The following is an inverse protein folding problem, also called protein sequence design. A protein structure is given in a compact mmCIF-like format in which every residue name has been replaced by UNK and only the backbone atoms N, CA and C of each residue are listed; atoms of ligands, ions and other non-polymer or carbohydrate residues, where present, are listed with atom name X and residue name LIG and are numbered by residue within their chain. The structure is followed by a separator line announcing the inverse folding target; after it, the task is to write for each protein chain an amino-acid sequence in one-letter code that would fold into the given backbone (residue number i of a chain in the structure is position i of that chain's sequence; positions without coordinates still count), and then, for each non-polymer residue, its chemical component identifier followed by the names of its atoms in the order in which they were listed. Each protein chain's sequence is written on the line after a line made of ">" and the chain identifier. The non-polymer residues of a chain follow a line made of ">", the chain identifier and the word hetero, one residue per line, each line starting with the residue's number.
data_IF_915529203913
#
_entry.id   IF_915529203913
#
_cell.length_a   1.000
_cell.length_b   1.000
_cell.length_c   1.000
_cell.angle_alpha   90.00
_cell.angle_beta   90.00
_cell.angle_gamma   90.00
#
_symmetry.space_group_name_H-M   'P 1'
#
loop_
_entity.id
_entity.type
_entity.pdbx_description
1 polymer ?
#
# COMPACT_ATOMS: atom_id res chain seq x y z
N UNK A 1 -57.59 -20.83 -25.47
CA UNK A 1 -56.32 -21.14 -25.93
C UNK A 1 -55.00 -20.67 -26.70
N UNK A 2 -55.51 -19.29 -27.74
CA UNK A 2 -54.74 -18.36 -28.42
C UNK A 2 -53.95 -17.70 -27.28
N UNK A 3 -54.54 -17.18 -26.07
CA UNK A 3 -53.59 -16.44 -25.27
C UNK A 3 -52.05 -17.36 -24.52
N UNK A 4 -52.77 -19.07 -24.44
CA UNK A 4 -51.73 -19.70 -23.96
C UNK A 4 -50.73 -20.13 -24.69
N UNK A 5 -50.71 -20.10 -25.78
CA UNK A 5 -49.06 -20.69 -27.01
C UNK A 5 -48.77 -19.19 -27.53
N UNK A 6 -49.31 -17.74 -26.69
CA UNK A 6 -48.53 -16.43 -27.45
C UNK A 6 -47.72 -16.26 -26.38
N UNK A 7 -47.85 -16.92 -24.86
CA UNK A 7 -46.88 -16.77 -23.71
C UNK A 7 -45.92 -18.08 -23.66
N UNK A 8 -46.38 -19.14 -24.34
CA UNK A 8 -45.29 -20.41 -24.39
C UNK A 8 -43.94 -20.56 -24.82
N UNK A 9 -43.52 -19.18 -25.71
CA UNK A 9 -42.25 -18.44 -26.41
C UNK A 9 -41.67 -17.76 -25.63
N UNK A 10 -42.05 -17.04 -24.69
CA UNK A 10 -41.80 -16.22 -23.73
C UNK A 10 -40.57 -16.43 -22.55
N UNK A 11 -39.37 -16.90 -22.56
CA UNK A 11 -38.85 -17.26 -21.67
C UNK A 11 -38.71 -16.23 -20.79
N UNK A 12 -39.37 -16.35 -19.73
CA UNK A 12 -39.24 -15.00 -18.44
C UNK A 12 -38.49 -15.49 -17.48
N UNK A 13 -37.45 -16.48 -17.67
CA UNK A 13 -36.42 -17.01 -16.95
C UNK A 13 -35.22 -15.99 -16.63
N UNK A 14 -35.80 -14.77 -16.06
CA UNK A 14 -34.47 -13.77 -15.96
C UNK A 14 -33.83 -14.11 -14.76
N UNK A 15 -32.53 -13.95 -14.63
CA UNK A 15 -31.61 -14.37 -14.00
C UNK A 15 -31.96 -12.92 -12.83
N UNK A 16 -31.16 -13.43 -11.38
CA UNK A 16 -31.56 -12.63 -9.90
C UNK A 16 -30.82 -11.33 -10.61
N UNK A 17 -29.40 -11.67 -11.30
CA UNK A 17 -28.68 -10.59 -11.00
C UNK A 17 -28.73 -9.62 -12.57
N UNK A 18 -29.42 -10.12 -13.39
CA UNK A 18 -30.20 -9.99 -14.47
C UNK A 18 -31.44 -9.15 -14.42
N UNK A 19 -32.52 -9.15 -12.90
CA UNK A 19 -33.58 -8.78 -12.99
C UNK A 19 -33.39 -7.52 -12.07
N UNK A 20 -32.48 -7.43 -10.93
CA UNK A 20 -31.74 -6.28 -10.11
C UNK A 20 -30.69 -5.33 -10.58
N UNK A 21 -29.50 -5.68 -11.75
CA UNK A 21 -28.22 -5.14 -12.04
C UNK A 21 -28.47 -5.22 -13.30
N UNK A 22 -29.65 -5.47 -14.46
CA UNK A 22 -29.54 -5.43 -15.81
C UNK A 22 -28.38 -6.22 -16.56
N UNK A 23 -27.54 -7.13 -15.85
CA UNK A 23 -26.60 -7.62 -15.92
C UNK A 23 -26.47 -9.20 -15.97
N UNK A 24 -26.56 -9.84 -17.38
CA UNK A 24 -25.87 -11.13 -17.28
C UNK A 24 -25.08 -11.92 -16.51
N UNK A 25 -25.67 -12.85 -15.66
CA UNK A 25 -24.68 -13.49 -14.44
C UNK A 25 -23.30 -13.45 -15.07
N UNK A 26 -22.69 -13.91 -16.01
CA UNK A 26 -21.09 -13.95 -16.43
C UNK A 26 -21.07 -12.36 -16.27
N UNK A 27 -21.32 -11.66 -16.75
CA UNK A 27 -20.55 -10.23 -16.34
C UNK A 27 -20.64 -9.28 -15.31
N UNK A 28 -21.48 -10.08 -14.29
CA UNK A 28 -21.80 -9.70 -12.86
C UNK A 28 -20.40 -10.33 -12.06
N UNK A 29 -20.53 -11.69 -12.56
CA UNK A 29 -19.21 -12.30 -11.85
C UNK A 29 -18.01 -11.73 -12.36
N UNK A 30 -17.47 -11.57 -13.28
CA UNK A 30 -16.59 -10.44 -13.74
C UNK A 30 -16.28 -9.45 -13.57
N UNK A 31 -16.97 -8.92 -13.46
CA UNK A 31 -17.17 -7.69 -12.39
C UNK A 31 -16.72 -7.65 -11.18
N UNK A 32 -16.95 -9.03 -10.63
CA UNK A 32 -16.57 -8.88 -8.60
C UNK A 32 -15.55 -9.41 -8.28
N UNK A 33 -14.98 -10.41 -9.99
CA UNK A 33 -13.67 -11.09 -10.00
C UNK A 33 -12.18 -10.02 -10.50
N UNK A 34 -13.46 -8.56 -11.47
CA UNK A 34 -12.24 -7.46 -11.31
C UNK A 34 -12.07 -6.28 -10.58
N UNK A 35 -13.10 -6.25 -9.68
CA UNK A 35 -12.81 -5.60 -8.65
C UNK A 35 -12.23 -6.34 -7.38
N UNK A 36 -12.49 -7.68 -6.93
CA UNK A 36 -11.78 -7.79 -5.95
C UNK A 36 -10.34 -8.33 -6.54
N UNK A 37 -9.64 -8.39 -7.25
CA UNK A 37 -8.26 -8.82 -8.12
C UNK A 37 -7.71 -7.07 -7.92
N UNK A 38 -8.46 -5.91 -8.39
CA UNK A 38 -8.36 -4.56 -8.04
C UNK A 38 -7.46 -4.41 -6.75
N UNK A 39 -8.86 -4.76 -5.89
CA UNK A 39 -8.17 -4.80 -4.35
C UNK A 39 -7.41 -5.57 -4.13
N UNK A 40 -7.11 -6.55 -4.50
CA UNK A 40 -5.48 -7.16 -3.67
C UNK A 40 -4.44 -6.67 -4.86
N UNK A 41 -4.67 -6.51 -5.86
CA UNK A 41 -3.64 -5.88 -6.69
C UNK A 41 -2.92 -4.41 -6.16
N UNK A 42 -4.17 -3.99 -4.99
CA UNK A 42 -3.41 -2.18 -4.83
C UNK A 42 -2.88 -2.78 -3.63
N UNK A 43 -3.39 -3.42 -2.85
CA UNK A 43 -2.97 -3.90 -1.33
C UNK A 43 -1.73 -4.37 -1.43
N UNK A 44 -1.41 -5.21 -2.28
CA UNK A 44 0.26 -5.80 -2.56
C UNK A 44 1.17 -4.82 -2.72
N UNK A 45 0.50 -3.65 -3.36
CA UNK A 45 1.30 -1.90 -3.80
C UNK A 45 1.62 -1.69 -2.51
N UNK A 46 0.87 -1.49 -1.85
CA UNK A 46 0.56 -0.72 -0.81
C UNK A 46 1.75 -1.44 0.61
N UNK A 47 0.91 -2.61 0.79
CA UNK A 47 1.53 -3.11 1.87
C UNK A 47 2.58 -4.62 1.40
N UNK A 48 3.22 -4.58 0.92
CA UNK A 48 4.01 -5.67 0.54
C UNK A 48 5.70 -5.53 1.31
N UNK A 49 6.32 -6.55 0.84
CA UNK A 49 7.97 -5.88 1.50
C UNK A 49 8.54 -4.98 0.52
N UNK A 50 8.05 -4.88 -0.96
CA UNK A 50 8.54 -3.76 -1.87
C UNK A 50 7.60 -2.79 -2.23
N UNK A 51 7.15 -2.20 -0.65
CA UNK A 51 5.72 -1.10 -0.70
C UNK A 51 5.84 0.13 -0.72
N UNK A 52 5.21 1.02 -1.13
CA UNK A 52 5.23 2.51 -0.14
C UNK A 52 5.43 2.69 0.84
N UNK A 53 4.93 1.52 1.68
CA UNK A 53 5.03 2.09 2.99
C UNK A 53 6.56 1.60 3.41
N UNK A 54 7.58 0.37 3.06
CA UNK A 54 8.71 0.52 3.60
C UNK A 54 9.39 1.24 3.15
N UNK A 55 9.36 1.44 1.55
CA UNK A 55 9.72 2.73 1.26
C UNK A 55 10.09 4.24 2.03
N UNK A 56 8.77 4.43 2.28
CA UNK A 56 8.37 5.75 3.14
C UNK A 56 9.32 5.20 4.50
N UNK A 57 9.44 4.29 5.40
CA UNK A 57 9.83 4.02 6.47
C UNK A 57 11.24 4.12 6.14
N UNK A 58 12.31 3.55 5.32
CA UNK A 58 13.36 3.51 4.53
C UNK A 58 13.98 5.12 4.57
N UNK A 59 13.60 5.72 3.85
CA UNK A 59 13.29 7.30 3.85
C UNK A 59 13.72 7.88 5.14
N UNK A 60 12.29 7.91 5.97
CA UNK A 60 12.86 8.53 7.14
C UNK A 60 13.71 8.05 8.12
N UNK A 61 13.99 6.65 7.85
CA UNK A 61 15.16 5.76 9.10
C UNK A 61 16.73 6.90 8.10
N UNK A 62 16.77 6.98 7.17
CA UNK A 62 17.53 7.25 6.49
C UNK A 62 17.79 8.99 6.98
N UNK A 63 16.76 9.74 6.75
CA UNK A 63 16.96 10.80 7.60
C UNK A 63 17.43 11.19 8.39
N UNK A 64 16.71 10.04 9.63
CA UNK A 64 17.15 10.17 11.16
C UNK A 64 19.28 9.67 11.16
N UNK A 65 19.73 8.26 10.61
CA UNK A 65 20.84 8.21 10.25
C UNK A 65 21.76 9.57 9.96
N UNK A 66 20.91 10.10 9.13
CA UNK A 66 21.78 11.85 7.94
C UNK A 66 21.82 12.51 9.61
N UNK A 67 21.09 12.58 10.08
CA UNK A 67 20.60 13.22 11.51
C UNK A 67 22.29 13.20 12.62
N UNK A 68 21.86 11.85 13.11
CA UNK A 68 22.85 11.05 13.79
C UNK A 68 24.30 11.38 13.60
N UNK A 69 24.51 11.11 12.38
CA UNK A 69 25.84 10.99 11.68
C UNK A 69 26.25 12.47 12.09
N UNK A 70 25.62 13.61 11.83
CA UNK A 70 26.19 15.12 11.99
C UNK A 70 26.23 15.04 13.73
N UNK A 71 25.31 14.88 14.41
CA UNK A 71 25.09 14.99 15.67
C UNK A 71 26.42 14.73 16.38
N UNK A 72 27.00 12.79 15.87
CA UNK A 72 28.18 12.13 16.43
C UNK A 72 29.64 12.78 15.87
N UNK A 73 29.16 13.86 14.79
CA UNK A 73 30.87 14.12 14.10
C UNK A 73 30.91 15.56 15.02
N UNK A 74 29.89 16.64 15.82
CA UNK A 74 29.79 17.96 16.39
C UNK A 74 30.23 17.28 18.30
N UNK A 75 30.02 15.88 18.47
CA UNK A 75 29.94 15.55 19.56
C UNK A 75 31.74 15.14 19.64
N UNK A 76 32.08 14.46 18.67
CA UNK A 76 33.41 13.97 18.66
C UNK A 76 34.34 14.95 18.61
N UNK A 77 33.90 16.45 17.80
CA UNK A 77 34.94 17.24 17.69
C UNK A 77 35.11 17.84 19.06
N UNK A 78 33.81 18.41 19.39
CA UNK A 78 34.11 18.82 21.37
C UNK A 78 34.76 18.10 22.24
N UNK A 79 34.98 16.78 22.44
CA UNK A 79 35.16 16.00 23.24
C UNK A 79 37.10 15.80 22.65
N UNK A 80 37.05 15.74 21.22
CA UNK A 80 38.53 16.31 20.47
C UNK A 80 39.20 17.69 20.90
N UNK A 81 38.19 18.53 21.35
CA UNK A 81 38.92 19.59 21.41
C UNK A 81 39.38 19.45 23.06
N UNK A 82 38.08 18.91 23.79
CA UNK A 82 38.30 18.93 25.57
C UNK A 82 39.29 17.90 26.24
N UNK A 83 39.77 16.85 24.69
CA UNK A 83 41.23 16.03 25.13
C UNK A 83 42.34 16.81 25.01
N UNK A 84 42.67 17.66 23.85
CA UNK A 84 43.89 18.28 23.36
C UNK A 84 44.20 18.99 24.75
N UNK A 85 42.99 19.99 25.37
CA UNK A 85 43.40 20.70 26.39
C UNK A 85 43.65 20.47 27.82
N UNK A 86 42.95 18.94 28.29
CA UNK A 86 43.20 18.30 29.12
C UNK A 86 44.79 17.81 29.48
N UNK A 87 45.33 16.97 28.08
CA UNK A 87 46.50 16.92 27.78
C UNK A 87 47.30 18.26 28.01
N UNK A 88 47.22 19.09 26.68
CA UNK A 88 48.38 20.18 27.55
C UNK A 88 48.51 20.58 29.13
N UNK A 89 47.30 20.40 29.32
CA UNK A 89 47.90 20.70 30.91
C UNK A 89 48.37 19.64 31.90
N UNK A 90 48.06 18.43 32.01
CA UNK A 90 48.67 17.34 32.05
C UNK A 90 50.32 17.08 31.68
N UNK A 91 50.60 18.01 30.31
CA UNK A 91 52.15 17.86 30.58
C UNK A 91 52.74 19.16 30.81
N UNK A 92 52.32 19.53 31.40
CA UNK A 92 52.62 20.96 31.92
C UNK A 92 53.20 20.82 33.61
#
# INVERSE_FOLDING_TARGET
>A
MLNKELFEGIDDTQSITEKYFGLSLVKFLLLIFLVLGMGVYIGMILYGTNSLEVFLGLQDYEQYLQSEIYRLKNENAELQREYFELKEISAK
#
